data_IF_679831720306
#
_entry.id   IF_679831720306
#
_cell.length_a   1.000
_cell.length_b   1.000
_cell.length_c   1.000
_cell.angle_alpha   90.00
_cell.angle_beta   90.00
_cell.angle_gamma   90.00
#
_symmetry.space_group_name_H-M   'P 1'
#
loop_
_entity.id
_entity.type
_entity.pdbx_description
1 polymer ?
#
# COMPACT_ATOMS: atom_id res chain seq x y z
N UNK A 1 -8.80 0.10 14.44
CA UNK A 1 -7.65 -0.39 14.40
C UNK A 1 -7.39 -0.72 12.77
N UNK A 2 -6.87 0.34 11.87
CA UNK A 2 -6.38 0.17 10.52
C UNK A 2 -5.31 -0.89 10.56
N UNK A 3 -6.13 -2.00 10.34
CA UNK A 3 -5.22 -3.16 9.60
C UNK A 3 -4.46 -2.77 8.39
N UNK A 4 -3.45 -2.30 8.27
CA UNK A 4 -2.85 -1.75 7.25
C UNK A 4 -2.01 -2.86 6.43
N UNK A 5 -2.20 -4.10 6.74
CA UNK A 5 -1.52 -5.29 6.18
C UNK A 5 -2.53 -6.22 5.28
N UNK A 6 -4.03 -5.53 5.62
CA UNK A 6 -4.74 -6.42 5.39
C UNK A 6 -5.30 -5.51 3.67
N UNK A 7 -4.84 -3.60 3.92
CA UNK A 7 -5.45 -3.02 3.21
C UNK A 7 -4.19 -2.83 1.83
N UNK A 8 -2.92 -3.57 2.08
CA UNK A 8 -2.01 -3.64 1.48
C UNK A 8 -1.98 -4.77 0.94
N UNK A 9 -2.62 -5.71 1.09
CA UNK A 9 -2.67 -6.94 0.41
C UNK A 9 -4.12 -6.92 -0.07
N UNK A 10 -5.02 -6.23 0.12
CA UNK A 10 -5.81 -5.69 -0.83
C UNK A 10 -6.14 -4.89 -2.47
N UNK A 11 -5.16 -3.89 -1.99
CA UNK A 11 -4.67 -2.58 -2.82
C UNK A 11 -3.24 -3.02 -3.91
N UNK A 12 -2.40 -4.35 -2.90
CA UNK A 12 -1.23 -4.05 -3.85
C UNK A 12 -1.02 -5.45 -3.76
N UNK A 13 -0.31 -6.08 -4.92
CA UNK A 13 0.34 -7.33 -4.87
C UNK A 13 1.57 -7.26 -4.57
N UNK A 14 1.92 -8.03 -3.76
CA UNK A 14 3.91 -8.82 -3.31
C UNK A 14 4.47 -9.08 -4.39
N UNK A 15 5.50 -8.59 -4.70
CA UNK A 15 6.02 -9.50 -5.69
C UNK A 15 7.45 -9.84 -5.03
N UNK A 16 7.41 -9.88 -3.78
CA UNK A 16 8.76 -10.40 -3.02
C UNK A 16 9.61 -8.93 -2.78
N UNK A 17 11.01 -9.06 -1.84
CA UNK A 17 11.98 -8.59 -1.76
C UNK A 17 11.66 -7.53 -1.12
N UNK A 18 10.33 -7.30 -0.03
CA UNK A 18 9.38 -5.74 0.25
C UNK A 18 8.73 -5.19 -1.22
N UNK A 19 8.97 -5.52 -2.58
CA UNK A 19 7.97 -4.73 -3.33
C UNK A 19 6.75 -5.17 -3.48
N UNK A 20 5.85 -3.73 -3.64
CA UNK A 20 4.20 -4.18 -3.90
C UNK A 20 4.34 -2.85 -5.29
N UNK A 21 3.40 -3.94 -5.84
CA UNK A 21 2.62 -3.07 -7.09
C UNK A 21 0.89 -2.73 -6.63
N UNK A 22 0.89 -1.81 -6.68
CA UNK A 22 -0.62 -1.18 -6.23
C UNK A 22 -1.25 -1.45 -7.36
N UNK A 23 -2.55 -2.73 -7.29
CA UNK A 23 -3.31 -2.94 -8.45
C UNK A 23 -4.49 -1.99 -9.33
N UNK A 24 -4.23 -0.93 -8.44
CA UNK A 24 -4.96 0.33 -9.02
C UNK A 24 -4.63 1.54 -9.93
N UNK A 25 -3.03 1.68 -9.87
CA UNK A 25 -2.51 2.60 -10.81
C UNK A 25 -1.25 1.58 -11.67
N UNK A 26 -0.69 0.75 -11.05
CA UNK A 26 0.37 -0.68 -11.61
C UNK A 26 1.49 0.37 -10.96
N UNK A 27 1.78 1.08 -10.10
CA UNK A 27 2.82 1.55 -9.45
C UNK A 27 3.67 0.97 -8.80
N UNK A 28 4.82 0.48 -9.17
CA UNK A 28 5.61 -0.40 -7.75
C UNK A 28 5.97 0.42 -7.21
N UNK A 29 5.57 0.24 -5.37
CA UNK A 29 6.36 0.62 -4.76
C UNK A 29 7.49 -0.41 -3.65
N UNK A 30 8.52 0.35 -3.02
CA UNK A 30 9.59 -0.80 -2.33
C UNK A 30 8.60 -0.23 -0.74
N UNK A 31 8.78 -1.41 0.12
CA UNK A 31 8.44 -1.21 1.69
C UNK A 31 9.59 -0.75 2.21
N UNK A 32 9.38 0.84 3.02
CA UNK A 32 10.71 0.96 3.63
C UNK A 32 11.02 -0.03 4.62
N UNK A 33 12.13 -0.71 5.15
CA UNK A 33 12.70 -1.08 6.07
C UNK A 33 12.01 -0.45 7.35
N UNK A 34 11.56 -1.62 8.34
CA UNK A 34 11.62 -0.55 9.69
C UNK A 34 10.00 0.29 9.92
N UNK A 35 8.95 0.56 8.75
CA UNK A 35 8.24 2.07 8.74
C UNK A 35 7.21 1.35 8.84
N UNK A 36 6.92 0.03 8.05
CA UNK A 36 5.67 -1.31 7.90
C UNK A 36 5.15 -0.70 6.63
N UNK A 37 3.93 -0.87 6.52
CA UNK A 37 3.08 -0.16 5.70
C UNK A 37 2.42 0.73 4.99
N UNK A 38 3.11 1.94 6.11
CA UNK A 38 2.84 3.58 6.28
C UNK A 38 2.70 4.30 5.18
N UNK A 39 4.13 4.11 4.23
CA UNK A 39 4.50 4.39 2.68
C UNK A 39 3.49 4.05 1.83
N UNK A 40 2.71 2.36 1.49
CA UNK A 40 1.76 2.04 0.95
C UNK A 40 0.48 2.79 0.71
N UNK A 41 -0.16 2.85 2.49
CA UNK A 41 -1.29 3.64 2.61
C UNK A 41 -0.97 5.62 1.96
N UNK A 42 0.32 5.51 2.67
CA UNK A 42 -0.25 7.27 2.19
C UNK A 42 0.39 7.59 0.78
N UNK A 43 0.54 6.19 0.04
CA UNK A 43 0.29 6.52 -1.88
C UNK A 43 -0.91 6.35 -1.77
N UNK A 44 -2.29 5.55 -1.24
CA UNK A 44 -3.36 5.16 -1.63
C UNK A 44 -3.90 6.68 -1.25
N UNK A 45 -3.79 7.00 0.11
CA UNK A 45 -4.25 8.76 0.24
C UNK A 45 -3.89 9.69 -0.52
N UNK A 46 -2.65 9.64 -1.29
CA UNK A 46 -1.95 10.67 -2.17
C UNK A 46 -2.81 10.66 -3.47
N UNK A 47 -2.78 9.51 -4.03
CA UNK A 47 -2.78 8.60 -5.53
C UNK A 47 -4.31 8.03 -5.83
N UNK A 48 -4.94 7.89 -4.85
CA UNK A 48 -6.52 7.38 -4.66
C UNK A 48 -7.05 8.11 -3.61
N UNK A 49 -7.71 9.43 -4.28
CA UNK A 49 -8.55 9.81 -2.90
C UNK A 49 -9.84 9.26 -2.85
N UNK A 50 -10.24 8.19 -3.64
CA UNK A 50 -11.66 7.67 -3.15
C UNK A 50 -11.51 6.58 -1.74
N UNK A 51 -9.92 6.85 -1.57
CA UNK A 51 -9.40 5.26 -0.34
C UNK A 51 -9.88 6.45 0.71
N UNK A 52 -11.01 6.02 1.06
CA UNK A 52 -11.68 6.81 2.82
C UNK A 52 -11.58 5.87 3.61
N UNK A 53 -10.42 5.92 4.61
CA UNK A 53 -10.21 5.22 6.03
C UNK A 53 -12.06 5.46 6.55
N UNK A 54 -12.72 4.50 5.97
CA UNK A 54 -14.47 4.39 6.68
C UNK A 54 -14.12 3.14 8.18
#
# INVERSE_FOLDING_TARGET
MSNFRAISSFFFTDFGDGQFSCKQCGKVRKQTPGTGYTNLISHLMAKHPGYTET
#
